data_IF_317858978323
#
_entry.id   IF_317858978323
#
_cell.length_a   1.000
_cell.length_b   1.000
_cell.length_c   1.000
_cell.angle_alpha   90.00
_cell.angle_beta   90.00
_cell.angle_gamma   90.00
#
_symmetry.space_group_name_H-M   'P 1'
#
loop_
_entity.id
_entity.type
_entity.pdbx_description
1 polymer ?
#
# COMPACT_ATOMS: atom_id res chain seq x y z
N UNK A 1 40.83 -13.71 17.83
CA UNK A 1 41.16 -12.11 19.39
C UNK A 1 40.40 -11.00 18.07
N UNK A 2 39.37 -10.72 18.55
CA UNK A 2 38.62 -9.57 17.41
C UNK A 2 39.60 -8.18 17.45
N UNK A 3 40.17 -7.51 16.19
CA UNK A 3 41.11 -6.63 17.01
C UNK A 3 40.61 -4.98 17.28
N UNK A 4 41.14 -4.58 17.67
CA UNK A 4 40.75 -2.81 18.04
C UNK A 4 40.24 -1.79 16.94
N UNK A 5 40.27 -2.06 15.60
CA UNK A 5 39.52 -1.92 14.63
C UNK A 5 38.27 -2.39 14.22
N UNK A 6 38.44 -3.88 13.97
CA UNK A 6 37.42 -4.52 13.88
C UNK A 6 36.39 -3.79 14.99
N UNK A 7 36.84 -3.81 16.11
CA UNK A 7 35.14 -3.90 17.00
C UNK A 7 34.93 -2.74 17.13
N UNK A 8 36.58 -1.23 16.66
CA UNK A 8 35.50 0.19 16.50
C UNK A 8 34.65 0.10 15.23
N UNK A 9 34.27 -0.94 14.44
CA UNK A 9 33.31 -1.17 13.37
C UNK A 9 32.11 -1.66 13.55
N UNK A 10 32.83 -2.46 14.31
CA UNK A 10 31.51 -3.36 14.85
C UNK A 10 30.55 -2.25 15.79
N UNK A 11 31.19 -1.47 16.28
CA UNK A 11 30.47 -0.97 17.80
C UNK A 11 29.94 0.37 17.26
N UNK A 12 30.31 0.83 15.87
CA UNK A 12 29.45 1.58 15.18
C UNK A 12 28.57 1.55 13.95
N UNK A 13 28.94 0.12 14.09
CA UNK A 13 27.59 -0.90 13.21
C UNK A 13 26.32 -0.87 14.28
N UNK A 14 26.56 -1.07 15.77
CA UNK A 14 25.62 -1.38 16.71
C UNK A 14 25.28 -0.05 17.23
N UNK A 15 25.44 1.32 17.01
CA UNK A 15 25.95 2.47 17.13
C UNK A 15 24.41 3.17 16.06
N UNK A 16 24.84 2.26 15.17
CA UNK A 16 24.29 2.72 13.86
C UNK A 16 22.29 2.17 13.86
N UNK A 17 22.28 0.66 14.94
CA UNK A 17 20.99 -0.12 15.02
C UNK A 17 20.06 -0.01 15.39
N UNK A 18 20.05 1.63 15.96
CA UNK A 18 19.07 2.54 16.94
C UNK A 18 18.57 3.01 16.06
N UNK A 19 17.77 2.23 15.19
CA UNK A 19 17.67 2.86 14.47
C UNK A 19 16.72 4.25 13.96
N UNK A 20 16.57 5.29 13.26
CA UNK A 20 15.96 6.80 12.95
C UNK A 20 14.36 5.91 12.74
N UNK A 21 12.99 5.81 13.99
CA UNK A 21 12.35 5.54 13.75
C UNK A 21 11.64 5.80 12.10
N UNK A 22 10.78 5.35 11.86
CA UNK A 22 10.50 5.39 10.29
C UNK A 22 9.71 6.62 10.33
N UNK A 23 8.47 6.58 11.64
CA UNK A 23 7.63 7.28 11.90
C UNK A 23 7.91 9.15 11.84
N UNK A 24 10.24 9.13 11.97
CA UNK A 24 10.00 10.67 12.21
C UNK A 24 10.10 11.17 10.11
N UNK A 25 10.35 9.76 9.52
CA UNK A 25 10.70 10.26 8.18
C UNK A 25 9.55 9.96 7.16
N UNK A 26 8.60 9.30 8.24
CA UNK A 26 7.30 8.73 6.63
C UNK A 26 5.97 9.37 8.16
N UNK A 27 5.92 10.94 8.06
CA UNK A 27 4.45 11.45 9.01
C UNK A 27 3.55 11.19 8.34
N UNK A 28 3.13 10.09 9.23
CA UNK A 28 1.76 9.08 9.01
C UNK A 28 0.67 9.64 8.45
N UNK A 29 0.32 9.27 7.25
CA UNK A 29 -1.11 10.44 6.64
C UNK A 29 -2.36 9.10 6.52
N UNK A 30 -3.23 9.45 6.96
CA UNK A 30 -4.53 9.04 6.79
C UNK A 30 -5.07 9.74 5.67
N UNK A 31 -5.78 8.96 4.39
CA UNK A 31 -6.58 9.57 3.44
C UNK A 31 -7.93 9.84 3.91
N UNK A 32 -8.67 10.90 3.31
CA UNK A 32 -9.90 10.78 3.50
C UNK A 32 -10.46 10.88 1.76
N UNK A 33 -11.12 10.39 1.97
CA UNK A 33 -11.81 10.54 0.24
C UNK A 33 -12.64 12.01 0.12
N UNK A 34 -12.14 12.42 -1.31
CA UNK A 34 -13.23 14.31 -1.78
C UNK A 34 -14.01 13.51 -2.71
N UNK A 35 -15.05 14.61 -2.38
CA UNK A 35 -16.28 14.03 -3.63
C UNK A 35 -15.77 13.55 -5.19
N UNK A 36 -14.42 14.18 -5.52
CA UNK A 36 -14.04 13.59 -6.47
C UNK A 36 -13.54 12.72 -6.62
N UNK A 37 -12.64 12.09 -5.77
CA UNK A 37 -12.65 10.50 -5.38
C UNK A 37 -13.85 9.52 -5.48
N UNK A 38 -15.05 9.95 -4.96
CA UNK A 38 -16.50 9.16 -5.58
C UNK A 38 -16.98 9.51 -6.68
N UNK A 39 -16.61 10.44 -7.23
CA UNK A 39 -17.13 10.46 -8.89
C UNK A 39 -16.68 9.96 -9.82
N UNK A 40 -14.67 9.83 -9.61
CA UNK A 40 -14.13 9.21 -9.98
C UNK A 40 -14.06 7.47 -9.78
N UNK A 41 -14.63 7.23 -8.71
CA UNK A 41 -14.74 5.78 -7.67
C UNK A 41 -13.47 5.28 -7.64
N UNK A 42 -12.59 6.19 -6.73
CA UNK A 42 -11.03 5.05 -6.76
C UNK A 42 -10.70 6.66 -5.81
N UNK A 43 -9.95 6.55 -4.79
CA UNK A 43 -8.65 7.22 -4.35
C UNK A 43 -7.49 6.53 -4.54
N UNK A 44 -6.57 6.85 -4.54
CA UNK A 44 -4.67 6.39 -4.24
C UNK A 44 -4.37 6.72 -3.27
N UNK A 45 -3.89 5.55 -2.43
CA UNK A 45 -2.80 5.39 -1.06
C UNK A 45 -1.84 5.18 -1.29
N UNK A 46 -0.54 5.95 -0.44
CA UNK A 46 0.30 5.73 -0.85
C UNK A 46 1.09 5.04 0.36
N UNK A 47 2.08 3.78 0.72
CA UNK A 47 2.41 3.14 1.79
C UNK A 47 3.81 3.04 1.68
N UNK A 48 4.89 3.47 2.62
CA UNK A 48 6.18 3.13 2.64
C UNK A 48 6.43 2.07 3.95
N UNK A 49 7.95 1.43 3.64
CA UNK A 49 8.20 0.59 4.62
C UNK A 49 9.57 0.47 4.46
N UNK A 50 10.80 0.27 5.58
CA UNK A 50 12.49 -0.26 4.99
C UNK A 50 12.28 -1.29 4.22
N UNK A 51 13.19 -0.71 3.41
CA UNK A 51 13.46 -1.49 1.75
C UNK A 51 14.52 -3.27 2.72
N UNK A 52 14.86 -3.06 3.52
CA UNK A 52 15.67 -3.97 4.37
C UNK A 52 14.66 -5.02 5.25
N UNK A 53 12.93 -4.66 5.34
CA UNK A 53 12.70 -4.76 6.50
C UNK A 53 11.26 -5.30 5.45
N UNK A 54 11.28 -6.62 4.48
CA UNK A 54 9.97 -6.62 4.15
C UNK A 54 8.78 -6.96 4.97
N UNK A 55 9.09 -7.49 5.90
CA UNK A 55 7.88 -7.92 6.82
C UNK A 55 8.29 -6.65 8.21
N UNK A 56 8.96 -5.58 7.39
CA UNK A 56 8.30 -4.71 9.02
C UNK A 56 7.93 -3.52 9.12
N UNK A 57 7.26 -2.41 9.40
CA UNK A 57 6.12 -1.58 9.97
C UNK A 57 6.29 -1.03 8.15
N UNK A 58 4.78 -0.81 7.83
CA UNK A 58 3.99 0.20 7.31
C UNK A 58 3.40 1.08 7.17
N UNK A 59 3.70 2.01 7.08
CA UNK A 59 2.84 3.37 7.23
C UNK A 59 2.63 4.20 6.09
N UNK A 60 1.57 4.29 6.16
CA UNK A 60 0.40 5.10 4.99
C UNK A 60 1.15 6.43 4.73
N UNK A 61 1.38 6.93 3.86
CA UNK A 61 1.87 7.87 3.71
C UNK A 61 1.29 9.35 2.63
N UNK A 62 1.57 10.26 2.79
CA UNK A 62 1.42 11.34 1.80
C UNK A 62 1.67 11.32 0.34
N UNK A 63 1.15 11.48 -0.68
CA UNK A 63 1.86 11.85 -2.28
C UNK A 63 3.49 12.27 -2.12
N UNK A 64 3.14 13.52 -1.41
CA UNK A 64 4.36 14.24 -1.48
C UNK A 64 5.65 13.42 -0.78
N UNK A 65 5.25 12.91 -0.07
CA UNK A 65 5.88 12.36 0.92
C UNK A 65 6.65 10.70 -0.47
N UNK A 66 5.93 9.75 -0.40
CA UNK A 66 5.89 9.15 -1.84
C UNK A 66 6.66 9.29 -2.74
N UNK A 67 6.83 10.60 -3.49
CA UNK A 67 7.11 11.26 -4.63
C UNK A 67 8.74 11.04 -3.87
N UNK A 68 8.87 11.60 -2.96
CA UNK A 68 10.46 12.08 -1.99
C UNK A 68 11.19 10.82 -1.57
N UNK A 69 10.68 9.69 -1.51
CA UNK A 69 10.96 8.29 -1.45
C UNK A 69 11.05 7.15 -2.47
N UNK A 70 10.43 7.74 -3.65
CA UNK A 70 11.15 6.78 -4.74
C UNK A 70 11.98 6.68 -5.27
N UNK A 71 13.01 7.86 -5.26
CA UNK A 71 14.03 7.62 -5.65
C UNK A 71 15.08 7.16 -4.38
N UNK A 72 14.77 6.90 -3.29
CA UNK A 72 15.61 6.35 -1.80
C UNK A 72 15.62 4.85 -2.11
N UNK A 73 16.80 4.25 -2.22
CA UNK A 73 16.94 2.87 -1.75
C UNK A 73 16.77 2.24 -0.41
N UNK A 74 16.63 3.17 0.43
CA UNK A 74 16.59 2.66 2.11
C UNK A 74 14.74 2.47 2.15
N UNK A 75 14.17 2.87 1.10
CA UNK A 75 12.64 2.44 1.36
C UNK A 75 11.90 1.75 -0.07
N UNK A 76 11.26 0.87 0.32
CA UNK A 76 10.09 0.25 -0.69
C UNK A 76 8.81 1.39 -0.60
N UNK A 77 8.22 1.76 -1.48
CA UNK A 77 6.85 2.64 -1.41
C UNK A 77 6.11 1.84 -2.67
N UNK A 78 5.07 1.87 -2.33
CA UNK A 78 3.24 1.18 -3.17
C UNK A 78 2.99 1.96 -3.19
N UNK A 79 2.04 2.60 -3.90
CA UNK A 79 0.92 3.00 -4.58
C UNK A 79 -0.28 1.76 -4.99
N UNK A 80 -1.35 2.27 -4.16
CA UNK A 80 -2.81 1.32 -4.32
C UNK A 80 -3.46 2.21 -4.58
N UNK A 81 -4.27 2.06 -5.52
CA UNK A 81 -5.56 2.25 -6.34
C UNK A 81 -6.51 1.60 -5.69
N UNK A 82 -7.43 2.18 -4.20
CA UNK A 82 -8.29 1.59 -4.07
C UNK A 82 -9.87 2.20 -4.49
N UNK A 83 -10.80 1.35 -4.86
CA UNK A 83 -12.26 1.64 -5.21
C UNK A 83 -13.05 2.14 -3.64
N UNK A 84 -13.64 3.42 -4.05
CA UNK A 84 -14.47 3.94 -3.16
C UNK A 84 -15.76 4.07 -3.41
N UNK A 85 -16.38 3.70 -4.58
CA UNK A 85 -17.72 4.17 -4.62
C UNK A 85 -17.89 2.67 -6.33
N UNK A 86 -19.30 2.30 -5.97
CA UNK A 86 -19.62 1.68 -7.17
C UNK A 86 -20.19 0.27 -6.21
N UNK A 87 -20.63 -0.49 -7.51
CA UNK A 87 -21.42 -2.07 -6.68
C UNK A 87 -20.31 -2.53 -5.77
N UNK A 88 -21.08 -3.35 -4.57
CA UNK A 88 -20.04 -4.28 -3.78
C UNK A 88 -19.67 -5.32 -4.35
N UNK A 89 -20.35 -5.89 -5.47
CA UNK A 89 -19.94 -7.03 -5.81
C UNK A 89 -19.82 -7.02 -7.26
N UNK A 90 -19.21 -7.75 -8.25
CA UNK A 90 -18.96 -7.81 -9.37
C UNK A 90 -20.49 -7.27 -10.80
N UNK A 91 -20.09 -6.38 -11.71
CA UNK A 91 -21.19 -6.68 -12.77
C UNK A 91 -21.15 -7.66 -13.74
N UNK A 92 -22.33 -8.31 -13.38
CA UNK A 92 -22.03 -9.29 -14.95
C UNK A 92 -22.92 -8.65 -16.31
N UNK A 93 -22.29 -8.90 -17.28
CA UNK A 93 -23.19 -8.66 -18.41
C UNK A 93 -23.31 -10.21 -18.95
N UNK A 94 -24.51 -10.22 -19.15
CA UNK A 94 -25.16 -11.70 -20.07
C UNK A 94 -25.39 -11.37 -21.22
N UNK A 95 -25.09 -12.11 -22.18
CA UNK A 95 -25.65 -11.82 -24.06
C UNK A 95 -26.46 -12.79 -24.02
N UNK A 96 -27.26 -11.90 -24.57
CA UNK A 96 -29.28 -12.50 -24.73
C UNK A 96 -29.26 -13.50 -25.66
N UNK A 97 -28.37 -13.91 -26.13
CA UNK A 97 -28.44 -14.77 -27.93
C UNK A 97 -27.79 -16.37 -27.39
N UNK A 98 -26.34 -15.91 -26.73
CA UNK A 98 -25.78 -17.01 -26.13
C UNK A 98 -25.61 -17.33 -24.91
N UNK A 99 -26.21 -16.72 -23.78
CA UNK A 99 -26.32 -17.17 -22.25
C UNK A 99 -24.92 -16.99 -22.03
N UNK A 100 -24.14 -16.39 -22.50
CA UNK A 100 -22.41 -16.66 -22.01
C UNK A 100 -22.43 -15.06 -20.81
N UNK A 101 -21.94 -15.33 -19.92
CA UNK A 101 -21.75 -14.18 -18.75
C UNK A 101 -20.43 -14.08 -19.24
N UNK A 102 -20.18 -12.05 -18.72
CA UNK A 102 -19.09 -11.72 -18.87
C UNK A 102 -18.54 -11.02 -17.76
N UNK A 103 -17.25 -10.25 -17.01
CA UNK A 103 -17.61 -9.73 -16.05
C UNK A 103 -17.78 -8.15 -16.47
N UNK A 104 -18.60 -7.58 -16.80
CA UNK A 104 -18.59 -6.37 -16.82
C UNK A 104 -17.78 -5.03 -16.31
N UNK A 105 -17.64 -5.53 -14.74
CA UNK A 105 -16.75 -4.12 -14.11
C UNK A 105 -16.57 -5.31 -12.52
N UNK A 106 -15.60 -4.61 -12.41
CA UNK A 106 -15.04 -5.57 -10.85
C UNK A 106 -15.86 -5.02 -9.82
N UNK A 107 -16.66 -5.23 -8.71
CA UNK A 107 -17.01 -4.53 -7.10
C UNK A 107 -16.18 -3.95 -6.69
N UNK A 108 -16.48 -3.53 -5.62
CA UNK A 108 -15.44 -3.00 -4.26
C UNK A 108 -14.45 -4.19 -4.06
N UNK A 109 -15.08 -5.31 -3.50
CA UNK A 109 -14.31 -6.47 -3.03
C UNK A 109 -13.23 -6.87 -3.91
N UNK A 110 -13.70 -7.70 -5.02
CA UNK A 110 -12.86 -8.23 -6.17
C UNK A 110 -11.67 -7.22 -6.80
N UNK A 111 -12.32 -5.76 -6.95
CA UNK A 111 -11.26 -4.72 -6.87
C UNK A 111 -10.10 -4.37 -5.94
N UNK A 112 -10.02 -4.36 -5.05
CA UNK A 112 -9.62 -4.15 -3.67
C UNK A 112 -8.82 -5.38 -3.47
N UNK A 113 -9.09 -6.39 -3.16
CA UNK A 113 -8.54 -7.75 -3.28
C UNK A 113 -7.39 -7.66 -4.22
N UNK A 114 -7.38 -7.17 -5.37
CA UNK A 114 -7.31 -7.65 -6.49
C UNK A 114 -5.74 -6.32 -6.49
N UNK A 115 -6.16 -4.75 -6.08
CA UNK A 115 -5.16 -4.36 -5.83
C UNK A 115 -4.03 -4.63 -4.50
N UNK A 116 -4.71 -5.16 -3.39
CA UNK A 116 -4.05 -5.51 -2.36
C UNK A 116 -2.90 -6.36 -2.98
N UNK A 117 -3.61 -7.80 -3.40
CA UNK A 117 -2.42 -8.62 -4.11
C UNK A 117 -1.48 -8.04 -5.03
N UNK A 118 -1.49 -7.68 -5.67
CA UNK A 118 -1.06 -6.41 -6.56
C UNK A 118 0.46 -5.81 -5.93
N UNK A 119 -0.38 -5.03 -4.63
CA UNK A 119 0.48 -4.18 -3.86
C UNK A 119 1.46 -5.41 -3.12
N UNK A 120 0.91 -6.17 -2.45
CA UNK A 120 1.85 -7.42 -1.79
C UNK A 120 3.15 -8.02 -2.76
N UNK A 121 2.93 -7.78 -4.12
CA UNK A 121 4.11 -8.58 -4.71
C UNK A 121 5.44 -7.37 -5.04
N UNK A 122 5.10 -6.07 -4.31
CA UNK A 122 6.20 -5.48 -3.70
C UNK A 122 6.21 -5.26 -2.63
N UNK A 123 5.16 -5.46 -1.36
CA UNK A 123 5.18 -5.00 -0.08
C UNK A 123 4.39 -6.19 0.74
N UNK A 124 5.21 -7.21 0.71
CA UNK A 124 4.62 -8.37 0.98
C UNK A 124 3.48 -8.54 2.10
N UNK A 125 3.86 -7.52 3.80
CA UNK A 125 3.42 -7.07 4.62
C UNK A 125 1.97 -6.41 4.25
N UNK A 126 1.98 -5.67 3.40
CA UNK A 126 0.85 -4.79 3.15
C UNK A 126 -0.65 -5.53 3.28
N UNK A 127 -0.34 -6.88 3.03
CA UNK A 127 -2.31 -7.37 3.13
C UNK A 127 -2.34 -7.22 4.65
N UNK A 128 -1.59 -7.06 5.80
CA UNK A 128 -1.63 -6.69 7.26
C UNK A 128 -2.89 -5.60 7.39
N UNK A 129 -2.32 -4.52 6.62
CA UNK A 129 -2.68 -3.24 6.37
C UNK A 129 -4.14 -3.25 6.00
N UNK A 130 -4.51 -4.00 4.88
CA UNK A 130 -5.29 -3.48 3.94
C UNK A 130 -6.56 -4.97 4.24
N UNK A 131 -6.89 -4.80 5.66
CA UNK A 131 -7.54 -6.18 5.99
C UNK A 131 -9.26 -5.80 5.09
N UNK A 132 -9.61 -4.66 5.77
CA UNK A 132 -11.04 -4.45 5.27
C UNK A 132 -11.16 -4.09 3.85
N UNK A 133 -11.75 -4.04 2.28
CA UNK A 133 -12.03 -4.47 1.36
C UNK A 133 -12.93 -3.17 1.24
N UNK A 134 -13.69 -2.79 2.01
CA UNK A 134 -14.97 -1.87 1.73
C UNK A 134 -14.35 -0.46 2.87
N UNK A 135 -13.03 -0.25 3.39
CA UNK A 135 -12.62 0.37 3.61
C UNK A 135 -12.40 1.84 2.77
N UNK A 136 -13.45 2.91 3.35
CA UNK A 136 -13.54 4.20 2.60
C UNK A 136 -14.82 4.36 1.58
N UNK A 137 -15.10 2.78 1.38
CA UNK A 137 -16.09 2.94 0.47
C UNK A 137 -17.69 3.71 1.01
N UNK A 138 -18.37 4.15 0.20
CA UNK A 138 -19.74 4.72 0.06
C UNK A 138 -20.73 3.61 -0.92
N UNK A 139 -21.76 3.03 -0.24
CA UNK A 139 -22.54 2.51 -0.86
C UNK A 139 -23.33 3.12 -2.07
N UNK A 140 -23.69 3.07 -2.88
CA UNK A 140 -24.72 3.09 -3.61
C UNK A 140 -25.80 2.28 -4.26
#
# INVERSE_FOLDING_TARGET
MVNKEERMIIDSYRKVSTGTSILAITSPFVPVPTDADFEFGEIRRFFSQQANQPFGEIVEIAKSTFTGLQQKSLFTVVEVRWKVSGPAEDTINVDPITGVETVDSLGIRNANEAAVRQAAKVMPAITSKLTNVFQLWRGH
#
